data_IF_193851643682
#
_entry.id   IF_193851643682
#
_cell.length_a   1.000
_cell.length_b   1.000
_cell.length_c   1.000
_cell.angle_alpha   90.00
_cell.angle_beta   90.00
_cell.angle_gamma   90.00
#
_symmetry.space_group_name_H-M   'P 1'
#
loop_
_entity.id
_entity.type
_entity.pdbx_description
1 polymer ?
#
# COMPACT_ATOMS: atom_id res chain seq x y z
N UNK A 1 25.09 1.40 -3.46
CA UNK A 1 23.64 0.38 -3.27
C UNK A 1 22.36 0.60 -4.56
N UNK A 2 21.70 0.14 -4.40
CA UNK A 2 20.66 0.72 -5.76
C UNK A 2 19.18 1.48 -4.55
N UNK A 3 19.16 2.31 -5.33
CA UNK A 3 18.12 3.48 -4.76
C UNK A 3 16.61 2.54 -4.85
N UNK A 4 15.95 2.15 -4.26
CA UNK A 4 14.55 1.58 -4.02
C UNK A 4 13.82 2.45 -4.95
N UNK A 5 13.21 2.64 -5.56
CA UNK A 5 12.15 3.17 -6.99
C UNK A 5 10.81 3.65 -6.03
N UNK A 6 10.96 4.56 -5.92
CA UNK A 6 9.75 5.36 -4.65
C UNK A 6 8.23 4.90 -5.32
N UNK A 7 8.23 4.34 -6.89
CA UNK A 7 7.04 4.43 -7.64
C UNK A 7 7.25 2.71 -8.13
N UNK A 8 5.83 2.01 -8.16
CA UNK A 8 5.39 0.63 -8.64
C UNK A 8 4.48 0.57 -9.94
N UNK A 9 4.64 0.12 -11.30
CA UNK A 9 4.00 0.78 -11.89
C UNK A 9 3.10 -0.90 -12.29
N UNK A 10 1.96 -0.80 -12.81
CA UNK A 10 0.71 -1.51 -12.59
C UNK A 10 1.01 -3.37 -12.84
N UNK A 11 2.01 -2.80 -14.00
CA UNK A 11 2.65 -4.76 -14.34
C UNK A 11 3.71 -5.16 -12.89
N UNK A 12 4.76 -4.28 -12.49
CA UNK A 12 5.24 -4.38 -11.60
C UNK A 12 4.49 -4.72 -10.45
N UNK A 13 3.40 -4.06 -10.08
CA UNK A 13 2.47 -4.43 -8.79
C UNK A 13 1.71 -5.87 -8.95
N UNK A 14 1.27 -6.31 -10.58
CA UNK A 14 0.49 -7.68 -10.63
C UNK A 14 1.49 -8.69 -10.34
N UNK A 15 2.66 -8.73 -10.94
CA UNK A 15 3.85 -9.56 -10.66
C UNK A 15 3.96 -9.91 -8.84
N UNK A 16 4.39 -8.85 -8.31
CA UNK A 16 4.95 -8.64 -6.82
C UNK A 16 3.32 -9.46 -6.27
N UNK A 17 2.13 -8.87 -6.60
CA UNK A 17 1.14 -9.96 -6.17
C UNK A 17 0.66 -11.19 -6.46
N UNK A 18 1.13 -11.63 -7.54
CA UNK A 18 1.30 -12.77 -7.82
C UNK A 18 2.33 -13.40 -7.37
N UNK A 19 3.64 -13.01 -7.03
CA UNK A 19 4.62 -13.83 -5.89
C UNK A 19 4.07 -13.81 -4.37
N UNK A 20 3.13 -13.35 -3.70
CA UNK A 20 2.62 -12.98 -2.69
C UNK A 20 3.64 -12.28 -1.58
N UNK A 21 5.00 -11.55 -2.51
CA UNK A 21 6.23 -11.07 -1.56
C UNK A 21 5.75 -9.36 -2.26
N UNK A 22 4.55 -8.96 -1.59
CA UNK A 22 4.12 -7.31 -1.05
C UNK A 22 3.05 -7.26 -0.41
N UNK A 23 2.97 -6.32 0.91
CA UNK A 23 2.19 -6.02 1.45
C UNK A 23 1.66 -4.64 1.04
N UNK A 24 0.06 -4.71 0.53
CA UNK A 24 -0.27 -3.64 0.32
C UNK A 24 -1.43 -3.38 1.09
N UNK A 25 -1.39 -1.71 0.84
CA UNK A 25 -2.48 -0.80 1.36
C UNK A 25 -2.97 0.72 1.01
N UNK A 26 -4.04 0.26 0.99
CA UNK A 26 -4.94 1.26 0.44
C UNK A 26 -5.41 2.26 1.17
N UNK A 27 -4.92 3.48 1.19
CA UNK A 27 -4.82 5.28 1.83
C UNK A 27 -5.97 5.37 1.39
N UNK A 28 -7.17 5.41 0.83
CA UNK A 28 -7.96 5.38 0.60
C UNK A 28 -9.24 6.17 1.55
N UNK A 29 -10.01 6.56 1.78
CA UNK A 29 -11.19 6.34 3.01
C UNK A 29 -12.15 5.20 2.77
N UNK A 30 -12.62 4.55 3.88
CA UNK A 30 -12.58 3.61 3.91
C UNK A 30 -14.47 3.07 2.61
N UNK A 31 -15.04 4.43 2.69
CA UNK A 31 -16.11 4.55 1.60
C UNK A 31 -15.86 4.71 0.48
N UNK A 32 -14.64 4.42 -0.27
CA UNK A 32 -13.95 4.40 -1.16
C UNK A 32 -13.96 2.96 -1.82
N UNK A 33 -13.75 2.26 -1.06
CA UNK A 33 -13.24 0.71 -0.58
C UNK A 33 -14.44 0.09 -1.43
N UNK A 34 -15.76 0.54 -1.16
CA UNK A 34 -16.82 0.01 -1.68
C UNK A 34 -16.67 0.18 -2.91
N UNK A 35 -16.00 0.35 -3.92
CA UNK A 35 -16.19 0.27 -5.41
C UNK A 35 -15.43 -0.91 -5.59
N UNK A 36 -14.28 -1.76 -4.69
CA UNK A 36 -13.68 -2.71 -4.68
C UNK A 36 -12.19 -2.16 -4.25
N UNK A 37 -11.39 -3.22 -4.21
CA UNK A 37 -9.66 -2.67 -3.77
C UNK A 37 -9.01 -3.35 -4.64
N UNK A 38 -7.56 -3.19 -4.81
CA UNK A 38 -6.68 -4.28 -5.52
C UNK A 38 -7.14 -5.61 -4.89
N UNK A 39 -7.00 -6.68 -4.87
CA UNK A 39 -6.62 -8.27 -3.98
C UNK A 39 -5.47 -7.99 -3.40
N UNK A 40 -5.68 -8.68 -1.98
CA UNK A 40 -5.10 -8.69 -0.78
C UNK A 40 -4.79 -7.43 -0.01
N UNK A 41 -5.17 -6.50 -0.71
CA UNK A 41 -5.05 -4.77 -0.10
C UNK A 41 -5.61 -4.75 1.23
N UNK A 42 -5.17 -4.00 2.18
CA UNK A 42 -5.44 -3.57 3.39
C UNK A 42 -5.69 -2.04 3.30
N UNK A 43 -7.23 -1.59 4.18
CA UNK A 43 -7.60 -0.33 4.09
C UNK A 43 -7.06 0.22 5.20
N UNK A 44 -6.27 0.97 5.32
CA UNK A 44 -5.42 1.80 6.59
C UNK A 44 -5.62 3.45 5.97
N UNK A 45 -6.40 4.54 5.94
CA UNK A 45 -6.81 5.84 5.31
C UNK A 45 -5.35 6.60 5.65
N UNK A 46 -4.93 7.70 5.05
CA UNK A 46 -3.68 8.18 4.84
C UNK A 46 -3.05 8.66 6.24
N UNK A 47 -4.69 9.88 7.00
CA UNK A 47 -4.56 10.43 8.26
C UNK A 47 -4.07 9.15 9.36
N UNK A 48 -4.16 7.95 8.98
CA UNK A 48 -4.05 7.13 10.46
C UNK A 48 -3.25 5.91 9.91
N UNK A 49 -2.10 6.09 8.87
CA UNK A 49 -0.60 5.45 8.29
C UNK A 49 0.30 5.53 9.45
N UNK A 50 0.28 6.87 10.05
CA UNK A 50 1.86 6.81 10.94
C UNK A 50 1.50 5.99 12.54
N UNK A 51 -0.02 6.19 12.92
CA UNK A 51 -0.52 5.78 14.20
C UNK A 51 -0.57 4.10 13.81
N UNK A 52 -0.44 3.77 13.10
CA UNK A 52 -1.07 2.29 12.52
C UNK A 52 0.34 1.76 12.55
N UNK A 53 1.26 2.12 11.84
CA UNK A 53 2.87 1.26 12.05
C UNK A 53 3.83 2.17 12.94
N UNK A 54 3.42 3.02 13.69
CA UNK A 54 3.74 3.16 15.24
C UNK A 54 3.41 2.06 16.27
N UNK A 55 2.71 1.52 16.23
CA UNK A 55 1.40 0.87 17.32
C UNK A 55 2.48 -0.92 17.59
N UNK A 56 2.57 -1.32 18.66
CA UNK A 56 3.06 -2.55 18.73
C UNK A 56 2.51 -3.73 17.61
N UNK A 57 2.77 -4.78 17.42
CA UNK A 57 2.86 -5.60 16.13
C UNK A 57 1.15 -6.62 16.71
N UNK A 58 0.68 -6.64 17.95
CA UNK A 58 -0.26 -7.13 18.37
C UNK A 58 -1.43 -6.61 18.12
N UNK A 59 -1.40 -4.99 18.40
CA UNK A 59 -2.62 -3.84 17.79
C UNK A 59 -2.46 -4.08 16.34
N UNK A 60 -1.48 -3.93 16.13
CA UNK A 60 -1.71 -3.80 14.51
C UNK A 60 -2.56 -5.48 13.68
N UNK A 61 -2.26 -5.76 14.28
CA UNK A 61 -2.67 -7.35 13.88
C UNK A 61 -4.10 -7.57 14.28
N UNK A 62 -4.62 -7.37 15.17
CA UNK A 62 -5.58 -6.84 16.57
C UNK A 62 -6.85 -6.10 15.45
N UNK A 63 -6.48 -4.81 14.81
CA UNK A 63 -6.94 -3.85 13.99
C UNK A 63 -6.85 -4.50 12.32
N UNK A 64 -5.88 -4.78 12.12
CA UNK A 64 -5.93 -4.89 10.73
C UNK A 64 -6.41 -6.85 10.13
N UNK A 65 -6.20 -7.49 10.95
CA UNK A 65 -5.97 -8.72 10.98
C UNK A 65 -5.14 -9.42 9.75
N UNK A 66 -3.99 -8.84 10.22
CA UNK A 66 -2.68 -9.43 9.49
C UNK A 66 -1.24 -8.94 10.18
N UNK A 67 -0.42 -9.68 10.31
CA UNK A 67 1.06 -9.03 11.02
C UNK A 67 1.50 -7.97 10.45
N UNK A 68 2.11 -6.97 11.32
CA UNK A 68 2.58 -5.93 10.78
C UNK A 68 4.14 -6.18 9.86
N UNK A 69 4.39 -5.63 8.89
CA UNK A 69 5.21 -5.79 8.08
C UNK A 69 6.20 -5.72 8.55
N UNK A 70 7.60 -6.10 7.76
CA UNK A 70 8.64 -5.48 8.84
C UNK A 70 9.36 -4.29 7.75
N UNK A 71 10.39 -3.76 8.27
CA UNK A 71 10.90 -2.45 7.21
C UNK A 71 11.85 -2.76 6.70
N UNK A 72 12.18 -3.93 6.28
CA UNK A 72 12.73 -4.28 4.82
C UNK A 72 11.56 -5.44 4.14
N UNK A 73 10.44 -5.18 3.93
CA UNK A 73 9.36 -5.88 3.29
C UNK A 73 9.09 -4.88 2.15
N UNK A 74 8.80 -5.83 0.77
CA UNK A 74 8.39 -5.08 -0.26
C UNK A 74 6.44 -4.70 0.22
N UNK A 75 6.49 -2.83 0.40
CA UNK A 75 5.22 -2.07 0.90
C UNK A 75 4.63 -1.44 -0.53
N UNK A 76 3.34 -1.56 -0.77
CA UNK A 76 3.42 -1.16 -1.61
C UNK A 76 1.83 -0.25 -1.42
N UNK A 77 1.94 1.11 -1.35
CA UNK A 77 0.73 1.93 -0.99
C UNK A 77 0.08 2.76 -2.43
N UNK A 78 -1.01 2.29 -1.88
CA UNK A 78 -2.12 3.34 -3.25
C UNK A 78 -3.34 4.00 -2.78
N UNK A 79 -3.88 4.77 -3.52
CA UNK A 79 -4.96 5.91 -3.19
C UNK A 79 -5.85 5.55 -4.56
N UNK A 80 -6.51 6.64 -4.81
CA UNK A 80 -7.27 6.70 -5.83
C UNK A 80 -6.72 7.37 -7.11
N UNK A 81 -5.46 8.21 -6.99
CA UNK A 81 -5.08 8.91 -8.18
C UNK A 81 -3.32 8.77 -7.92
N UNK A 82 -3.16 8.81 -6.52
CA UNK A 82 -1.68 8.26 -6.47
C UNK A 82 -0.95 9.75 -5.28
N UNK A 83 -1.95 10.81 -5.12
CA UNK A 83 -1.65 12.22 -4.40
C UNK A 83 -1.21 12.10 -2.80
N UNK A 84 -2.20 10.90 -2.28
CA UNK A 84 -2.37 10.32 -0.75
C UNK A 84 -1.00 9.23 -0.79
N UNK A 85 -1.12 8.84 -1.66
CA UNK A 85 0.18 7.53 -1.78
C UNK A 85 1.37 8.03 -1.59
N UNK A 86 1.33 9.20 -2.29
CA UNK A 86 2.70 9.78 -1.77
C UNK A 86 3.07 10.38 -0.22
N UNK A 87 2.09 10.56 0.49
CA UNK A 87 2.24 11.14 1.67
C UNK A 87 2.08 9.98 2.29
N UNK A 88 1.36 8.69 2.27
CA UNK A 88 1.71 7.50 3.06
C UNK A 88 3.35 7.12 2.78
N UNK A 89 3.64 6.99 1.60
CA UNK A 89 4.98 7.11 1.44
C UNK A 89 6.11 7.16 2.45
N UNK A 90 5.78 8.38 2.17
CA UNK A 90 6.33 9.46 3.38
C UNK A 90 6.72 9.41 4.63
N UNK A 91 5.30 8.80 5.32
CA UNK A 91 4.94 8.63 5.84
C UNK A 91 5.94 7.55 6.90
N UNK A 92 5.89 6.50 5.96
CA UNK A 92 6.17 5.27 6.27
C UNK A 92 7.79 4.92 5.89
N UNK A 93 8.55 5.84 4.98
CA UNK A 93 9.99 6.11 4.74
C UNK A 93 10.32 6.58 6.40
N UNK A 94 9.83 7.88 6.73
CA UNK A 94 10.22 8.39 8.30
C UNK A 94 10.24 7.25 9.20
N UNK A 95 9.73 6.55 9.32
CA UNK A 95 9.17 5.00 10.07
C UNK A 95 10.21 4.65 10.17
N UNK A 96 11.15 3.97 8.55
CA UNK A 96 12.41 3.10 8.77
C UNK A 96 11.41 2.03 7.17
N UNK A 97 10.89 2.21 6.65
CA UNK A 97 9.99 1.26 5.82
C UNK A 97 10.83 1.63 4.54
N UNK A 98 11.98 0.99 4.27
CA UNK A 98 13.06 1.48 3.21
C UNK A 98 12.33 0.88 2.08
N UNK A 99 11.41 -0.03 1.87
CA UNK A 99 11.48 -0.43 0.50
C UNK A 99 9.58 -0.18 0.20
N UNK A 100 9.46 0.57 1.10
CA UNK A 100 7.54 0.90 0.80
C UNK A 100 8.10 1.77 -0.62
N UNK A 101 7.22 1.46 -1.37
CA UNK A 101 6.80 2.25 -3.02
C UNK A 101 4.78 2.50 -2.86
N UNK A 102 4.85 3.51 -4.02
CA UNK A 102 3.70 4.25 -4.35
C UNK A 102 3.29 3.84 -5.57
N UNK A 103 1.69 2.99 -5.75
CA UNK A 103 1.62 2.94 -7.05
C UNK A 103 0.51 3.95 -7.25
N UNK A 104 1.22 5.40 -8.14
CA UNK A 104 0.68 6.58 -8.79
C UNK A 104 -0.45 5.95 -9.78
N UNK A 105 -0.54 5.51 -9.90
CA UNK A 105 -1.84 4.60 -10.81
C UNK A 105 -3.15 4.79 -10.33
N UNK A 106 -3.16 4.38 -8.70
CA UNK A 106 -4.18 4.42 -8.05
C UNK A 106 -5.17 3.36 -8.39
N UNK A 107 -5.88 3.93 -7.74
CA UNK A 107 -7.52 2.50 -7.90
C UNK A 107 -8.34 2.70 -9.26
N UNK A 108 -8.16 3.64 -9.10
CA UNK A 108 -8.79 3.97 -10.64
C UNK A 108 -8.31 3.71 -12.31
N UNK A 109 -6.42 3.94 -11.79
CA UNK A 109 -5.92 2.63 -12.91
C UNK A 109 -6.08 1.15 -12.93
N UNK A 110 -5.85 0.55 -11.84
CA UNK A 110 -6.12 -0.52 -11.06
C UNK A 110 -7.19 -1.39 -12.12
N UNK A 111 -8.69 -0.24 -11.72
CA UNK A 111 -10.00 -0.46 -12.33
C UNK A 111 -10.10 -0.65 -13.30
N UNK A 112 -9.79 0.54 -14.27
CA UNK A 112 -9.48 0.16 -15.96
C UNK A 112 -8.97 -0.52 -16.65
N UNK A 113 -7.58 -1.39 -15.90
CA UNK A 113 -6.41 -2.32 -16.65
C UNK A 113 -7.19 -3.46 -16.16
N UNK A 114 -7.74 -3.87 -15.12
CA UNK A 114 -8.81 -5.23 -14.29
C UNK A 114 -9.92 -5.26 -15.27
N UNK A 115 -10.61 -4.59 -15.89
CA UNK A 115 -11.61 -4.52 -16.74
C UNK A 115 -11.56 -5.06 -18.33
N UNK A 116 -10.11 -5.07 -18.58
CA UNK A 116 -9.99 -5.08 -20.00
C UNK A 116 -9.45 -6.54 -20.28
N UNK A 117 -9.33 -7.20 -18.99
CA UNK A 117 -9.08 -8.49 -19.21
C UNK A 117 -10.76 -9.68 -18.90
#
# INVERSE_FOLDING_TARGET
MSAVADKVSYEELKRLLQNRDVSVFDVREPCETEEGMIPSAINIPVGKINEAFIRDSGTFKGLYGVDMPHKEDNIVVYCRSGMRGQTALYSLRRLGYTKSRNYTGGYTEWKSKAKKL
#
